data_IF_325410058295
#
_entry.id   IF_325410058295
#
_cell.length_a   1.000
_cell.length_b   1.000
_cell.length_c   1.000
_cell.angle_alpha   90.00
_cell.angle_beta   90.00
_cell.angle_gamma   90.00
#
_symmetry.space_group_name_H-M   'P 1'
#
loop_
_entity.id
_entity.type
_entity.pdbx_description
1 polymer ?
#
# COMPACT_ATOMS: atom_id res chain seq x y z
N UNK A 1 2.61 10.26 4.01
CA UNK A 1 2.96 10.96 3.41
C UNK A 1 5.00 10.21 2.99
N UNK A 2 5.21 9.93 2.10
CA UNK A 2 6.93 9.73 1.67
C UNK A 2 7.75 11.19 1.14
N UNK A 3 8.77 11.42 2.18
CA UNK A 3 9.90 12.10 1.86
C UNK A 3 10.28 12.03 0.41
N UNK A 4 10.20 13.26 -0.62
CA UNK A 4 10.78 13.44 -1.37
C UNK A 4 12.24 13.17 -2.05
N UNK A 5 12.84 12.98 -0.72
CA UNK A 5 14.44 12.23 -0.90
C UNK A 5 14.03 10.96 -0.64
N UNK A 6 13.34 10.02 -0.01
CA UNK A 6 13.06 8.91 -0.37
C UNK A 6 12.27 8.39 -1.24
N UNK A 7 11.85 8.96 -1.97
CA UNK A 7 11.19 8.66 -3.49
C UNK A 7 11.79 8.54 -4.33
N UNK A 8 12.83 9.54 -4.42
CA UNK A 8 14.15 9.49 -5.26
C UNK A 8 15.07 8.31 -5.29
N UNK A 9 15.56 8.20 -4.28
CA UNK A 9 16.51 7.17 -3.77
C UNK A 9 15.60 6.07 -4.02
N UNK A 10 14.66 5.80 -4.08
CA UNK A 10 13.77 4.58 -3.94
C UNK A 10 13.80 4.33 -5.56
N UNK A 11 13.15 5.54 -6.57
CA UNK A 11 13.91 5.38 -7.64
C UNK A 11 14.93 4.98 -8.56
N UNK A 12 15.57 5.57 -7.85
CA UNK A 12 17.51 5.41 -8.34
C UNK A 12 17.66 3.94 -8.10
N UNK A 13 17.18 3.22 -7.11
CA UNK A 13 17.40 2.00 -6.78
C UNK A 13 16.52 0.97 -8.12
N UNK A 14 15.74 0.86 -7.95
CA UNK A 14 14.86 0.12 -8.88
C UNK A 14 15.27 0.44 -10.24
N UNK A 15 15.55 1.67 -10.74
CA UNK A 15 16.20 1.79 -12.12
C UNK A 15 17.99 1.11 -12.61
N UNK A 16 18.25 1.18 -11.00
CA UNK A 16 19.57 0.71 -11.31
C UNK A 16 19.22 -1.29 -11.68
N UNK A 17 18.37 -1.57 -11.39
CA UNK A 17 18.04 -3.17 -10.99
C UNK A 17 17.61 -3.53 -12.40
N UNK A 18 16.42 -2.48 -13.03
CA UNK A 18 15.72 -3.06 -13.82
C UNK A 18 16.82 -2.92 -15.12
N UNK A 19 17.84 -1.95 -15.48
CA UNK A 19 18.85 -1.83 -16.13
C UNK A 19 19.93 -2.99 -16.16
N UNK A 20 20.22 -3.37 -15.10
CA UNK A 20 20.74 -4.83 -14.78
C UNK A 20 19.86 -5.88 -15.29
N UNK A 21 18.70 -6.19 -15.24
CA UNK A 21 17.90 -7.05 -15.87
C UNK A 21 17.55 -7.19 -17.46
N UNK A 22 17.65 -5.89 -18.07
CA UNK A 22 17.37 -5.39 -19.27
C UNK A 22 18.51 -5.70 -20.58
N UNK A 23 19.62 -5.14 -19.90
CA UNK A 23 20.82 -5.35 -20.65
C UNK A 23 21.79 -6.42 -20.98
N UNK A 24 22.24 -6.35 -22.52
CA UNK A 24 23.31 -7.75 -22.68
C UNK A 24 24.36 -6.80 -22.14
N UNK A 25 24.90 -7.57 -20.64
CA UNK A 25 25.49 -6.69 -19.81
C UNK A 25 26.99 -8.23 -19.92
N UNK A 26 27.56 -8.10 -20.46
CA UNK A 26 29.16 -8.74 -20.21
C UNK A 26 29.50 -9.25 -19.11
N UNK A 27 29.65 -10.49 -18.63
CA UNK A 27 29.65 -11.01 -17.43
C UNK A 27 30.42 -10.08 -16.20
N UNK A 28 31.88 -9.56 -16.76
CA UNK A 28 32.75 -8.77 -16.22
C UNK A 28 32.13 -7.82 -16.08
N UNK A 29 31.25 -6.40 -16.73
CA UNK A 29 30.19 -5.55 -16.36
C UNK A 29 29.60 -6.31 -15.59
N UNK A 30 29.08 -6.76 -14.95
CA UNK A 30 27.68 -6.79 -14.46
C UNK A 30 28.49 -7.39 -13.20
N UNK A 31 29.98 -7.20 -12.87
CA UNK A 31 30.69 -7.15 -11.34
C UNK A 31 30.67 -5.90 -11.02
N UNK A 32 30.97 -5.21 -12.02
CA UNK A 32 31.30 -3.47 -11.96
C UNK A 32 29.65 -2.71 -11.97
N UNK A 33 28.75 -3.49 -12.56
CA UNK A 33 27.26 -3.14 -12.15
C UNK A 33 26.00 -3.42 -10.78
N UNK A 34 26.78 -3.81 -9.71
CA UNK A 34 25.90 -3.99 -8.51
C UNK A 34 24.86 -2.82 -8.63
N UNK A 35 23.56 -3.12 -8.70
CA UNK A 35 22.75 -2.33 -8.14
C UNK A 35 22.90 -1.00 -6.83
N UNK A 36 22.47 -0.13 -7.28
CA UNK A 36 22.69 0.78 -5.78
C UNK A 36 22.38 0.49 -4.20
N UNK A 37 23.24 -0.24 -3.51
CA UNK A 37 22.37 -0.37 -2.23
C UNK A 37 22.00 0.65 -1.45
N UNK A 38 20.81 -0.05 -0.39
CA UNK A 38 20.26 1.47 0.25
C UNK A 38 20.70 1.72 1.22
N UNK A 39 22.41 1.68 1.88
CA UNK A 39 23.31 2.30 2.27
C UNK A 39 23.68 3.29 1.58
N UNK A 40 24.13 2.56 0.27
CA UNK A 40 24.38 3.87 -0.60
C UNK A 40 23.67 5.27 -0.97
N UNK A 41 22.13 4.50 -1.19
CA UNK A 41 21.01 5.79 -1.35
C UNK A 41 21.21 6.43 -0.45
N UNK A 42 21.19 6.02 0.96
CA UNK A 42 21.32 6.77 1.88
C UNK A 42 21.86 7.75 2.08
N UNK A 43 23.42 7.47 1.90
CA UNK A 43 24.62 8.44 1.55
C UNK A 43 24.17 10.02 0.41
N UNK A 44 23.53 8.86 -0.18
CA UNK A 44 23.42 9.81 -2.26
C UNK A 44 22.47 10.86 -2.07
N UNK A 45 21.41 10.16 -0.90
CA UNK A 45 20.07 11.19 -0.89
C UNK A 45 19.78 11.98 0.76
N UNK A 46 20.61 13.07 1.06
CA UNK A 46 20.34 13.55 2.31
C UNK A 46 19.11 13.32 2.78
N UNK A 47 18.70 13.36 3.78
CA UNK A 47 17.32 13.01 4.60
C UNK A 47 16.66 11.91 4.46
N UNK A 48 17.12 11.22 3.10
CA UNK A 48 16.23 9.88 3.33
C UNK A 48 16.71 8.96 4.69
N UNK A 49 15.76 7.71 4.71
CA UNK A 49 15.62 7.06 5.57
C UNK A 49 16.14 5.55 4.65
N UNK A 50 17.02 4.48 5.46
CA UNK A 50 16.91 3.29 5.10
C UNK A 50 15.42 2.42 4.58
N UNK A 51 15.10 2.57 5.78
CA UNK A 51 13.81 1.61 6.25
C UNK A 51 12.74 2.23 5.23
N UNK A 52 12.42 3.60 4.98
CA UNK A 52 11.90 4.41 4.33
C UNK A 52 11.85 3.93 2.55
N UNK A 53 13.26 3.98 2.12
CA UNK A 53 13.75 3.31 0.79
C UNK A 53 13.35 2.25 0.60
N UNK A 54 13.74 1.35 1.67
CA UNK A 54 13.27 -0.37 1.58
C UNK A 54 11.82 -0.44 1.36
N UNK A 55 11.13 0.29 1.98
CA UNK A 55 9.84 0.11 1.81
C UNK A 55 9.14 0.13 0.50
N UNK A 56 9.83 1.74 -0.21
CA UNK A 56 8.87 2.37 -0.89
C UNK A 56 9.85 1.29 -2.52
N UNK A 57 11.02 0.82 -2.15
CA UNK A 57 11.72 0.02 -3.23
C UNK A 57 10.43 -1.40 -3.41
N UNK A 58 10.19 -1.64 -2.46
CA UNK A 58 9.39 -3.20 -2.35
C UNK A 58 7.88 -2.47 -2.86
N UNK A 59 7.52 -1.71 -3.19
CA UNK A 59 6.00 -1.15 -3.39
C UNK A 59 6.11 -1.14 -4.85
N UNK A 60 7.65 -0.24 -5.55
CA UNK A 60 7.46 -0.21 -7.01
C UNK A 60 7.89 -0.95 -7.65
N UNK A 61 8.59 -1.83 -7.05
CA UNK A 61 8.68 -3.40 -7.45
C UNK A 61 7.68 -4.44 -7.68
N UNK A 62 6.56 -4.32 -6.86
CA UNK A 62 5.42 -4.87 -6.87
C UNK A 62 4.63 -4.80 -7.78
N UNK A 63 4.36 -3.04 -7.86
CA UNK A 63 3.83 -2.39 -9.23
C UNK A 63 4.38 -2.13 -10.18
N UNK A 64 5.34 -2.95 -10.84
CA UNK A 64 6.66 -2.84 -11.65
C UNK A 64 6.48 -1.29 -12.47
N UNK A 65 6.53 -0.32 -11.15
CA UNK A 65 5.80 1.05 -11.41
C UNK A 65 7.69 2.11 -10.90
N UNK A 66 8.27 2.89 -11.93
CA UNK A 66 9.09 3.91 -11.61
C UNK A 66 8.56 4.75 -10.89
N UNK A 67 7.12 4.84 -11.23
CA UNK A 67 6.25 6.46 -10.51
C UNK A 67 6.46 6.51 -9.37
N UNK A 68 6.33 7.08 -8.70
CA UNK A 68 5.37 7.13 -6.63
C UNK A 68 3.81 7.41 -7.31
N UNK A 69 3.43 8.38 -7.91
CA UNK A 69 2.10 8.40 -8.00
C UNK A 69 1.67 6.97 -8.24
N UNK A 70 2.54 5.85 -9.16
CA UNK A 70 1.53 4.73 -9.21
C UNK A 70 1.80 3.75 -7.91
N UNK A 71 1.91 4.52 -6.52
CA UNK A 71 2.09 3.22 -5.70
C UNK A 71 0.82 3.80 -4.88
N UNK A 72 0.53 2.51 -4.54
CA UNK A 72 -0.80 2.57 -3.58
C UNK A 72 -0.86 3.64 -2.83
N UNK A 73 -1.71 4.54 -2.56
CA UNK A 73 -1.43 5.49 -1.26
C UNK A 73 -1.49 4.66 -0.03
N UNK A 74 -0.35 4.91 0.91
CA UNK A 74 0.13 4.41 2.26
C UNK A 74 -1.05 4.54 3.06
N UNK A 75 -2.16 4.11 3.10
CA UNK A 75 -2.74 3.88 4.03
C UNK A 75 -2.37 3.10 4.86
N UNK A 76 -1.69 3.62 6.32
CA UNK A 76 -0.63 3.31 6.99
C UNK A 76 -1.99 2.55 8.27
N UNK A 77 -1.51 1.66 8.99
CA UNK A 77 -2.03 1.17 10.12
C UNK A 77 -2.40 -0.37 9.72
N UNK A 78 -3.47 -1.07 10.23
CA UNK A 78 -3.88 -2.41 9.88
C UNK A 78 -4.53 -2.64 8.91
N UNK A 79 -4.41 -3.35 7.90
CA UNK A 79 -5.57 -3.32 6.60
C UNK A 79 -7.20 -3.52 7.13
N UNK A 80 -7.47 -2.47 6.30
CA UNK A 80 -8.89 -2.38 6.40
C UNK A 80 -9.85 -3.21 6.54
N UNK A 81 -10.78 -3.22 7.22
CA UNK A 81 -11.91 -5.05 7.18
C UNK A 81 -12.77 -5.06 5.71
N UNK A 82 -13.51 -3.35 5.89
CA UNK A 82 -14.29 -3.15 4.77
C UNK A 82 -13.63 -1.95 3.71
N UNK A 83 -13.87 -2.44 2.46
CA UNK A 83 -13.65 -0.79 1.66
C UNK A 83 -14.22 0.67 1.26
N UNK A 84 -13.74 1.81 1.44
CA UNK A 84 -14.23 3.04 1.31
C UNK A 84 -15.70 3.05 0.80
N UNK A 85 -15.83 2.47 -0.49
CA UNK A 85 -17.35 2.42 -0.83
C UNK A 85 -18.26 1.39 0.57
N UNK A 86 -17.42 0.16 1.09
CA UNK A 86 -18.76 -0.41 2.10
C UNK A 86 -18.36 0.49 3.28
N UNK A 87 -17.59 0.78 3.59
CA UNK A 87 -17.82 2.04 5.09
C UNK A 87 -18.96 3.03 4.30
N UNK A 88 -18.96 3.59 3.28
CA UNK A 88 -20.06 5.14 3.11
C UNK A 88 -21.27 4.14 2.64
N UNK A 89 -21.60 2.82 2.35
CA UNK A 89 -22.99 2.55 2.38
C UNK A 89 -23.32 1.97 4.08
N UNK A 90 -22.54 1.80 4.98
CA UNK A 90 -22.59 1.20 6.37
C UNK A 90 -23.13 2.77 7.04
N UNK A 91 -22.42 3.84 6.44
CA UNK A 91 -22.71 5.38 7.17
C UNK A 91 -23.96 5.67 6.91
N UNK A 92 -24.32 5.62 5.15
CA UNK A 92 -25.66 5.68 4.93
C UNK A 92 -26.80 4.91 5.92
N UNK A 93 -26.29 3.82 5.61
CA UNK A 93 -27.24 2.61 6.02
C UNK A 93 -27.32 3.60 7.72
N UNK A 94 -26.26 4.26 8.68
CA UNK A 94 -26.69 4.31 10.08
C UNK A 94 -27.47 5.33 10.20
N UNK A 95 -27.30 6.60 8.79
CA UNK A 95 -27.47 8.07 9.18
C UNK A 95 -29.67 7.27 8.76
N UNK A 96 -29.54 7.08 7.65
CA UNK A 96 -31.03 6.63 7.24
C UNK A 96 -32.02 5.67 8.68
N UNK A 97 -31.24 5.09 9.19
CA UNK A 97 -31.74 4.17 10.76
C UNK A 97 -31.86 5.34 11.17
N UNK A 98 -31.45 6.43 12.00
CA UNK A 98 -31.09 7.51 12.73
C UNK A 98 -32.87 8.70 12.14
N UNK A 99 -32.78 8.53 10.73
CA UNK A 99 -33.90 9.79 10.42
C UNK A 99 -34.91 9.30 10.37
N UNK A 100 -35.16 7.81 10.26
CA UNK A 100 -36.35 6.95 10.60
C UNK A 100 -36.71 6.73 11.81
N UNK A 101 -35.76 7.27 12.74
CA UNK A 101 -36.57 7.25 14.33
C UNK A 101 -36.02 6.34 15.02
N UNK A 102 -35.33 4.98 14.17
CA UNK A 102 -35.19 3.75 14.97
C UNK A 102 -33.82 3.92 14.89
N UNK A 103 -32.60 4.29 15.59
CA UNK A 103 -31.16 4.29 15.86
C UNK A 103 -30.43 2.76 15.53
N UNK A 104 -29.60 2.81 14.28
CA UNK A 104 -29.03 1.47 14.11
C UNK A 104 -28.00 0.92 15.85
N UNK A 105 -28.70 -0.08 16.08
CA UNK A 105 -27.95 -1.14 17.02
C UNK A 105 -26.50 -1.45 16.55
N UNK A 106 -25.64 -1.61 17.32
CA UNK A 106 -24.31 -2.65 16.91
C UNK A 106 -24.26 -3.25 16.24
N UNK A 107 -24.97 -4.30 16.99
CA UNK A 107 -25.38 -5.70 16.23
C UNK A 107 -25.90 -5.44 14.61
N UNK A 108 -26.65 -4.62 14.62
CA UNK A 108 -27.44 -4.62 12.86
C UNK A 108 -26.67 -3.92 12.08
N UNK A 109 -25.68 -2.67 12.78
CA UNK A 109 -24.53 -2.51 12.13
C UNK A 109 -23.27 -3.43 11.58
N UNK A 110 -22.86 -3.81 12.69
CA UNK A 110 -22.11 -5.31 12.42
C UNK A 110 -22.70 -6.40 11.10
N UNK A 111 -24.37 -6.65 11.33
CA UNK A 111 -24.99 -7.62 10.59
C UNK A 111 -24.92 -7.15 9.13
N UNK A 112 -24.87 -5.60 8.95
CA UNK A 112 -24.72 -4.97 7.66
C UNK A 112 -23.84 -4.83 7.18
N UNK A 113 -22.34 -4.81 7.74
CA UNK A 113 -20.99 -4.86 7.39
C UNK A 113 -20.69 -6.12 6.80
N UNK A 114 -20.94 -6.84 7.58
CA UNK A 114 -20.85 -8.79 7.37
C UNK A 114 -21.31 -9.38 6.17
N UNK A 115 -23.06 -8.61 6.02
CA UNK A 115 -23.81 -8.59 4.76
C UNK A 115 -22.70 -8.29 3.46
N UNK A 116 -22.35 -6.70 3.82
CA UNK A 116 -21.44 -6.54 2.75
C UNK A 116 -19.84 -7.17 2.22
N UNK A 117 -19.43 -7.95 3.55
CA UNK A 117 -18.29 -8.53 3.01
C UNK A 117 -18.46 -9.82 2.81
N UNK A 118 -19.69 -10.93 2.60
CA UNK A 118 -20.11 -11.52 2.45
C UNK A 118 -20.52 -11.79 0.87
N UNK A 119 -20.87 -10.69 0.67
CA UNK A 119 -21.15 -10.54 -1.09
C UNK A 119 -20.13 -10.78 -1.70
N UNK A 120 -18.62 -9.72 -1.84
CA UNK A 120 -17.62 -9.62 -2.09
C UNK A 120 -16.52 -11.05 -1.80
N UNK A 121 -16.76 -11.44 -0.47
CA UNK A 121 -15.69 -12.34 -0.33
C UNK A 121 -16.62 -13.46 0.62
N UNK A 122 -16.91 -14.85 0.20
CA UNK A 122 -17.83 -15.60 0.88
C UNK A 122 -16.68 -16.33 2.18
N UNK A 123 -15.73 -16.12 1.87
CA UNK A 123 -14.83 -16.68 2.91
C UNK A 123 -14.32 -15.64 4.55
N UNK A 124 -15.17 -14.59 3.83
CA UNK A 124 -15.17 -13.24 4.78
C UNK A 124 -15.14 -14.07 6.35
N UNK A 125 -13.81 -13.64 6.90
CA UNK A 125 -14.64 -13.85 8.21
C UNK A 125 -15.06 -12.65 8.73
N UNK A 126 -16.08 -12.48 10.04
CA UNK A 126 -16.96 -11.56 10.51
C UNK A 126 -16.27 -10.45 11.35
N UNK A 127 -17.08 -9.63 11.25
CA UNK A 127 -16.44 -8.64 11.69
C UNK A 127 -15.75 -8.50 13.25
N UNK A 128 -16.71 -8.75 13.85
CA UNK A 128 -16.80 -8.99 15.38
C UNK A 128 -16.29 -11.06 16.16
N UNK A 129 -15.54 -10.79 16.61
CA UNK A 129 -14.99 -11.77 17.42
C UNK A 129 -15.77 -12.99 18.66
N UNK A 130 -17.31 -12.65 18.37
CA UNK A 130 -18.48 -13.24 19.12
C UNK A 130 -18.34 -14.54 19.49
#
# INVERSE_FOLDING_TARGET
>A
MHSSANLKAAQAIVSARQRLLKGPIRDAARKALQPLSLRQAEERFPGSSRASIACIVKKLEAANSLNPADLPEDQGGRPRLLTDDEEEAIVAFVVWMQKSGLPASEYGVEDAANTLRSRRDPDAKPVSRM
#
